data_IF_312741003288
#
_entry.id   IF_312741003288
#
_cell.length_a   1.000
_cell.length_b   1.000
_cell.length_c   1.000
_cell.angle_alpha   90.00
_cell.angle_beta   90.00
_cell.angle_gamma   90.00
#
_symmetry.space_group_name_H-M   'P 1'
#
loop_
_entity.id
_entity.type
_entity.pdbx_description
1 polymer ?
#
# COMPACT_ATOMS: atom_id res chain seq x y z
N UNK A 1 22.55 0.25 -12.85
CA UNK A 1 21.97 -0.38 -11.86
C UNK A 1 20.59 0.24 -11.35
N UNK A 2 19.60 -0.78 -11.36
CA UNK A 2 18.22 -0.22 -10.89
C UNK A 2 18.14 -0.64 -9.25
N UNK A 3 17.71 0.11 -8.76
CA UNK A 3 17.68 0.05 -7.38
C UNK A 3 16.28 -0.09 -6.61
N UNK A 4 15.56 -1.26 -5.96
CA UNK A 4 14.37 -0.95 -5.81
C UNK A 4 13.45 -0.18 -4.71
N UNK A 5 12.84 0.83 -4.64
CA UNK A 5 12.68 1.23 -3.95
C UNK A 5 13.02 0.58 -1.74
N UNK A 6 12.59 1.33 -1.22
CA UNK A 6 12.63 1.01 0.21
C UNK A 6 11.22 -0.06 0.63
N UNK A 7 11.85 -1.13 1.00
CA UNK A 7 10.58 -2.38 1.46
C UNK A 7 9.76 -2.97 0.34
N UNK A 8 10.10 -2.64 -1.09
CA UNK A 8 9.40 -3.02 -1.84
C UNK A 8 9.80 -4.61 -2.29
N UNK A 9 8.25 -5.13 -2.73
CA UNK A 9 7.95 -6.22 -2.68
C UNK A 9 6.67 -6.35 -4.28
N UNK A 10 6.67 -7.35 -4.87
CA UNK A 10 5.12 -7.99 -5.96
C UNK A 10 4.25 -8.74 -5.17
N UNK A 11 3.33 -7.99 -4.80
CA UNK A 11 2.64 -8.92 -4.03
C UNK A 11 1.33 -9.52 -5.06
N UNK A 12 1.31 -9.00 -6.24
CA UNK A 12 1.06 -10.05 -7.31
C UNK A 12 1.36 -9.55 -8.88
N UNK A 13 0.49 -10.17 -9.98
CA UNK A 13 1.44 -9.77 -11.31
C UNK A 13 0.38 -8.36 -11.04
N UNK A 14 1.68 -7.42 -11.80
CA UNK A 14 0.81 -5.79 -11.73
C UNK A 14 0.44 -4.93 -10.44
N UNK A 15 0.83 -5.89 -9.52
CA UNK A 15 0.57 -5.19 -8.13
C UNK A 15 1.65 -5.06 -7.03
N UNK A 16 1.89 -4.11 -6.73
CA UNK A 16 3.24 -3.84 -6.21
C UNK A 16 3.52 -3.02 -4.77
N UNK A 17 4.12 -3.09 -3.66
CA UNK A 17 4.03 -2.85 -2.29
C UNK A 17 5.50 -2.10 -2.35
N UNK A 18 5.91 -0.80 -1.53
CA UNK A 18 6.82 -0.22 -1.03
C UNK A 18 6.98 0.45 0.32
N UNK A 19 8.05 1.04 0.96
CA UNK A 19 7.64 2.54 1.32
C UNK A 19 8.12 3.00 0.15
N UNK A 20 8.15 4.83 0.51
CA UNK A 20 8.62 5.90 -0.06
C UNK A 20 9.81 5.99 -0.53
N UNK A 21 10.09 6.09 -2.21
CA UNK A 21 11.03 6.18 -2.50
C UNK A 21 11.92 7.22 -2.58
N UNK A 22 13.06 7.21 -3.41
CA UNK A 22 13.65 8.48 -3.60
C UNK A 22 13.88 8.60 -4.95
N UNK A 23 14.98 9.60 -5.68
CA UNK A 23 15.77 9.91 -6.52
C UNK A 23 16.38 8.44 -7.37
N UNK A 24 16.75 7.71 -6.25
CA UNK A 24 17.83 6.32 -6.83
C UNK A 24 16.62 5.36 -7.26
N UNK A 25 15.71 4.88 -6.55
CA UNK A 25 14.48 4.08 -6.96
C UNK A 25 14.01 4.80 -8.37
N UNK A 26 14.19 6.05 -8.60
CA UNK A 26 12.90 6.26 -9.93
C UNK A 26 12.97 5.58 -11.64
N UNK A 27 14.24 5.12 -11.42
CA UNK A 27 14.99 4.38 -12.90
C UNK A 27 14.07 3.10 -12.72
N UNK A 28 13.84 2.41 -11.34
CA UNK A 28 13.30 1.45 -11.27
C UNK A 28 12.08 1.21 -11.85
N UNK A 29 11.23 2.13 -11.27
CA UNK A 29 9.89 2.67 -10.66
C UNK A 29 9.46 2.90 -12.51
N UNK A 30 9.62 3.03 -13.15
CA UNK A 30 9.79 3.36 -14.50
C UNK A 30 9.48 2.15 -15.72
N UNK A 31 10.14 1.12 -15.09
CA UNK A 31 10.17 -0.42 -15.57
C UNK A 31 9.06 -0.83 -15.15
N UNK A 32 8.31 -0.63 -13.90
CA UNK A 32 7.02 -1.26 -14.09
C UNK A 32 6.08 -0.56 -14.62
N UNK A 33 6.07 0.85 -15.00
CA UNK A 33 4.65 1.13 -16.39
C UNK A 33 3.81 0.89 -15.19
N UNK A 34 4.10 1.62 -13.85
CA UNK A 34 2.85 2.05 -13.18
C UNK A 34 1.72 2.66 -13.84
N UNK A 35 0.42 2.63 -13.47
CA UNK A 35 -0.80 3.48 -14.07
C UNK A 35 -1.05 4.10 -13.04
N UNK A 36 -1.09 3.83 -11.85
CA UNK A 36 -1.46 4.37 -9.83
C UNK A 36 -0.42 4.12 -8.86
N UNK A 37 -0.65 4.90 -8.12
CA UNK A 37 0.17 4.83 -6.61
C UNK A 37 -0.94 5.18 -5.53
N UNK A 38 -1.24 3.93 -5.02
CA UNK A 38 -2.41 4.53 -3.75
C UNK A 38 -1.49 4.17 -2.45
N UNK A 39 -1.65 5.78 -1.88
CA UNK A 39 -0.77 6.51 -1.08
C UNK A 39 -1.27 6.25 0.20
N UNK A 40 -1.35 5.60 1.18
CA UNK A 40 -1.99 5.55 2.85
C UNK A 40 -0.97 6.51 3.63
N UNK A 41 -0.18 7.50 3.74
CA UNK A 41 0.26 8.46 4.67
C UNK A 41 -0.77 9.27 4.93
N UNK A 42 -0.85 9.64 5.84
CA UNK A 42 -1.97 11.64 5.94
C UNK A 42 -0.37 12.54 5.84
N UNK A 43 0.56 12.47 5.79
CA UNK A 43 1.52 13.40 4.74
C UNK A 43 1.27 13.02 3.84
N UNK A 44 1.91 14.70 3.07
CA UNK A 44 1.80 14.51 1.56
C UNK A 44 3.18 13.57 1.27
N UNK A 45 3.20 13.39 0.11
CA UNK A 45 4.81 12.46 -0.29
C UNK A 45 5.62 13.80 -0.42
N UNK A 46 7.02 13.16 -0.30
CA UNK A 46 8.18 13.94 -0.61
C UNK A 46 7.93 14.56 -2.05
N UNK A 47 7.96 16.03 -2.62
CA UNK A 47 8.12 16.55 -3.67
C UNK A 47 8.57 16.21 -4.92
N UNK A 48 9.79 15.64 -4.54
CA UNK A 48 10.58 14.43 -5.80
C UNK A 48 9.59 13.69 -6.32
N UNK A 49 8.75 13.26 -5.52
CA UNK A 49 7.83 12.19 -5.84
C UNK A 49 6.94 12.40 -6.72
N UNK A 50 6.09 13.65 -6.16
CA UNK A 50 5.39 14.09 -6.71
C UNK A 50 5.35 14.13 -8.03
N UNK A 51 6.08 15.15 -8.32
CA UNK A 51 7.06 15.66 -9.45
C UNK A 51 7.22 14.37 -10.58
N UNK A 52 7.84 13.01 -9.99
CA UNK A 52 8.08 11.63 -10.91
C UNK A 52 6.81 11.08 -10.99
N UNK A 53 5.27 11.43 -10.28
CA UNK A 53 4.18 10.95 -10.56
C UNK A 53 3.49 11.47 -11.56
N UNK A 54 4.29 13.08 -11.56
CA UNK A 54 3.19 13.78 -12.98
C UNK A 54 4.24 13.70 -14.14
N UNK A 55 5.63 13.55 -14.08
CA UNK A 55 6.22 12.90 -15.37
C UNK A 55 6.25 12.07 -16.14
N UNK A 56 5.56 10.75 -15.31
CA UNK A 56 5.26 9.70 -15.72
C UNK A 56 4.02 9.10 -15.85
N UNK A 57 3.14 10.65 -16.09
CA UNK A 57 1.15 10.39 -15.97
C UNK A 57 0.60 9.60 -15.00
N UNK A 58 1.06 9.17 -13.68
CA UNK A 58 1.05 8.03 -12.74
C UNK A 58 -0.36 9.18 -12.02
N UNK A 59 -1.50 7.98 -11.72
CA UNK A 59 -2.63 8.56 -10.91
C UNK A 59 -2.22 8.72 -9.15
N UNK A 60 -2.02 9.55 -8.56
CA UNK A 60 -1.83 9.76 -7.33
C UNK A 60 -2.95 9.36 -6.59
N UNK A 61 -3.56 8.61 -5.76
CA UNK A 61 -4.67 8.01 -4.91
C UNK A 61 -4.37 8.61 -3.23
N UNK A 62 -4.73 9.66 -3.34
CA UNK A 62 -4.20 9.98 -1.95
C UNK A 62 -5.40 9.46 -0.71
N UNK A 63 -5.12 8.83 -0.05
CA UNK A 63 -5.93 8.22 0.93
C UNK A 63 -6.03 8.41 2.12
N UNK A 64 -4.89 8.60 2.71
CA UNK A 64 -4.28 9.19 4.16
C UNK A 64 -4.69 10.15 4.97
N UNK A 65 -5.05 11.63 3.74
CA UNK A 65 -5.70 12.61 4.07
C UNK A 65 -7.09 12.32 5.30
N UNK A 66 -7.55 11.72 4.59
CA UNK A 66 -9.22 11.68 4.84
C UNK A 66 -9.32 11.40 6.48
N UNK A 67 -8.66 11.13 7.03
CA UNK A 67 -9.15 10.41 8.83
C UNK A 67 -8.18 10.38 9.76
N UNK A 68 -6.93 10.72 9.29
CA UNK A 68 -5.78 10.56 9.85
C UNK A 68 -5.37 11.88 10.75
N UNK A 69 -4.86 12.17 11.82
CA UNK A 69 -4.76 13.29 12.57
C UNK A 69 -2.79 13.71 12.56
N UNK A 70 -2.53 12.71 13.14
CA UNK A 70 -1.28 12.12 13.24
C UNK A 70 -0.83 11.28 12.66
N UNK A 71 0.76 10.97 12.25
CA UNK A 71 1.41 9.84 11.61
C UNK A 71 1.48 8.58 12.58
N UNK A 72 1.32 8.70 13.40
CA UNK A 72 0.96 7.55 14.15
C UNK A 72 0.02 6.68 14.40
N UNK A 73 -1.47 7.53 14.08
CA UNK A 73 -2.89 6.99 14.23
C UNK A 73 -3.13 5.64 13.04
N UNK A 74 -3.42 4.88 13.81
CA UNK A 74 -4.13 3.44 12.94
C UNK A 74 -4.55 3.80 11.43
N UNK A 75 -4.77 3.10 11.03
CA UNK A 75 -5.30 3.10 9.63
C UNK A 75 -6.93 2.82 9.67
N UNK A 76 -7.48 3.69 9.23
CA UNK A 76 -9.54 3.53 9.38
C UNK A 76 -10.19 2.17 8.46
N UNK A 77 -10.49 1.78 8.81
CA UNK A 77 -11.61 0.89 7.72
C UNK A 77 -12.29 1.71 6.60
N UNK A 78 -12.56 2.76 6.66
CA UNK A 78 -12.95 3.54 5.56
C UNK A 78 -11.36 3.84 4.40
N UNK A 79 -10.65 3.98 5.02
CA UNK A 79 -9.16 4.13 4.02
C UNK A 79 -9.40 2.53 3.84
N UNK A 80 -8.97 1.57 4.02
CA UNK A 80 -8.67 -0.12 3.77
C UNK A 80 -9.65 0.12 2.37
N UNK A 81 -11.43 0.08 3.11
CA UNK A 81 -12.70 -0.11 2.15
C UNK A 81 -11.88 0.42 0.56
N UNK A 82 -11.87 2.17 0.93
CA UNK A 82 -11.71 2.99 -0.60
C UNK A 82 -10.29 2.43 -1.02
N UNK A 83 -9.36 1.48 -0.43
CA UNK A 83 -8.13 0.94 -1.32
C UNK A 83 -8.03 -0.17 -1.79
N UNK A 84 -9.20 -0.82 -1.02
CA UNK A 84 -10.13 -2.26 -1.64
C UNK A 84 -10.25 -1.85 -3.28
N UNK A 85 -11.79 -1.08 -3.06
CA UNK A 85 -12.28 -0.63 -4.20
C UNK A 85 -11.47 -0.50 -5.76
N UNK A 86 -10.21 0.28 -4.94
CA UNK A 86 -9.38 0.71 -5.64
C UNK A 86 -8.90 -0.53 -6.43
N UNK A 87 -8.19 -1.41 -5.93
CA UNK A 87 -7.50 -2.55 -6.06
C UNK A 87 -8.14 -3.82 -6.44
N UNK A 88 -9.45 -4.04 -6.27
CA UNK A 88 -10.68 -4.79 -7.43
C UNK A 88 -11.05 -3.97 -8.97
N UNK A 89 -10.48 -2.64 -8.94
CA UNK A 89 -10.76 -2.32 -10.54
C UNK A 89 -9.68 -2.66 -11.48
N UNK A 90 -9.52 -3.03 -12.61
CA UNK A 90 -8.51 -3.58 -13.49
C UNK A 90 -8.02 -2.18 -13.86
N UNK A 91 -8.93 -1.40 -14.26
CA UNK A 91 -8.04 0.23 -14.36
C UNK A 91 -7.24 0.78 -13.85
N UNK A 92 -6.96 0.08 -12.46
CA UNK A 92 -6.26 1.12 -11.51
C UNK A 92 -4.25 0.04 -11.46
N UNK A 93 -4.31 -0.67 -12.59
CA UNK A 93 -3.31 -1.78 -12.45
C UNK A 93 -2.12 -1.26 -13.79
N UNK A 94 -0.95 -1.43 -13.95
CA UNK A 94 -0.05 -1.25 -12.62
C UNK A 94 0.14 -0.71 -11.63
N UNK A 95 -0.55 -1.05 -10.26
CA UNK A 95 -0.53 -0.11 -9.01
C UNK A 95 0.86 -0.37 -7.84
N UNK A 96 1.12 0.51 -7.58
CA UNK A 96 1.77 0.54 -6.53
C UNK A 96 1.39 1.09 -5.34
N UNK A 97 0.99 0.32 -4.01
CA UNK A 97 0.21 0.66 -2.93
C UNK A 97 1.68 1.05 -1.70
N UNK A 98 1.41 2.02 -1.15
CA UNK A 98 2.34 2.36 0.06
C UNK A 98 2.24 3.48 0.69
N UNK A 99 3.14 3.42 1.90
CA UNK A 99 3.16 4.76 2.99
C UNK A 99 4.23 4.99 3.20
N UNK A 100 4.49 5.53 4.23
CA UNK A 100 6.11 6.57 4.38
C UNK A 100 7.19 5.15 4.39
N UNK A 101 7.31 4.29 5.17
CA UNK A 101 8.29 3.19 5.18
C UNK A 101 7.32 1.33 5.07
N UNK A 102 5.99 1.60 4.36
CA UNK A 102 5.27 0.43 3.27
C UNK A 102 5.54 -0.73 4.65
N UNK A 103 5.04 -0.06 5.68
CA UNK A 103 5.27 -1.59 6.69
C UNK A 103 3.54 -1.16 7.14
N UNK A 104 2.95 -0.49 7.64
CA UNK A 104 1.97 -0.67 8.50
C UNK A 104 0.80 -0.53 7.85
N UNK A 105 0.12 0.99 7.44
CA UNK A 105 -0.75 0.68 6.83
C UNK A 105 -0.80 0.31 5.38
N UNK A 106 0.20 0.14 5.25
CA UNK A 106 0.33 -0.76 3.12
C UNK A 106 0.26 -2.42 3.71
N UNK A 107 0.44 -2.93 5.10
CA UNK A 107 1.12 -4.60 5.23
C UNK A 107 -0.77 -4.61 5.64
N UNK A 108 -1.52 -3.38 6.22
CA UNK A 108 -3.27 -3.63 6.32
C UNK A 108 -3.76 -3.83 5.36
N UNK A 109 -3.31 -2.70 4.28
CA UNK A 109 -4.46 -2.92 3.12
C UNK A 109 -3.68 -4.49 2.04
N UNK A 110 -2.72 -4.69 2.19
CA UNK A 110 -2.40 -5.68 1.63
C UNK A 110 -2.93 -7.13 2.22
N UNK A 111 -2.77 -6.97 3.87
CA UNK A 111 -3.28 -8.44 4.44
C UNK A 111 -5.10 -8.14 4.43
N UNK A 112 -5.56 -7.18 4.25
CA UNK A 112 -6.98 -7.14 3.68
C UNK A 112 -7.16 -7.35 2.59
N UNK A 113 -6.78 -7.07 1.41
CA UNK A 113 -6.37 -8.01 -0.10
C UNK A 113 -6.24 -9.28 -0.08
N UNK A 114 -5.57 -9.86 0.83
CA UNK A 114 -5.40 -11.18 0.74
C UNK A 114 -6.46 -11.97 1.54
N UNK A 115 -6.93 -11.33 2.58
CA UNK A 115 -8.33 -12.18 2.87
C UNK A 115 -9.60 -12.11 1.72
N UNK A 116 -10.11 -11.33 0.92
CA UNK A 116 -10.17 -11.28 -0.55
C UNK A 116 -9.74 -12.74 -1.13
N UNK A 117 -8.23 -12.83 -1.42
CA UNK A 117 -8.34 -13.98 -2.00
C UNK A 117 -8.23 -15.15 -1.22
N UNK A 118 -9.14 -14.94 -0.37
CA UNK A 118 -9.20 -16.51 0.56
C UNK A 118 -8.08 -17.11 1.36
N UNK A 119 -7.33 -16.18 1.59
CA UNK A 119 -5.99 -16.85 2.09
C UNK A 119 -6.04 -16.68 3.85
N UNK A 120 -5.35 -18.13 3.96
CA UNK A 120 -5.68 -18.55 5.44
C UNK A 120 -5.00 -17.66 6.59
N UNK A 121 -5.50 -16.97 7.23
CA UNK A 121 -5.43 -15.96 8.45
C UNK A 121 -3.59 -16.33 8.95
N UNK A 122 -2.74 -17.27 8.89
CA UNK A 122 -1.43 -18.13 9.30
C UNK A 122 -0.99 -17.17 8.28
N UNK A 123 -1.16 -17.74 7.04
CA UNK A 123 -0.15 -17.08 6.16
C UNK A 123 -0.04 -15.15 5.58
N UNK A 124 -1.63 -14.99 5.97
CA UNK A 124 -1.63 -13.77 5.31
C UNK A 124 -1.00 -13.08 6.68
N UNK A 125 -0.73 -13.09 8.01
CA UNK A 125 -0.01 -12.95 8.83
C UNK A 125 1.80 -12.87 9.15
N UNK A 126 2.16 -13.67 8.64
CA UNK A 126 3.39 -14.04 8.17
C UNK A 126 3.60 -13.48 7.19
N UNK A 127 2.93 -12.88 6.04
CA UNK A 127 3.17 -11.69 5.18
C UNK A 127 3.20 -10.28 5.83
N UNK A 128 2.61 -10.23 6.61
CA UNK A 128 2.53 -9.03 6.96
C UNK A 128 3.83 -8.76 7.85
N UNK A 129 4.14 -10.09 9.04
CA UNK A 129 5.44 -9.59 9.92
C UNK A 129 6.27 -9.80 9.07
N UNK A 130 6.87 -10.09 7.85
CA UNK A 130 7.78 -9.95 7.12
C UNK A 130 8.37 -8.63 6.75
N UNK A 131 7.21 -8.16 6.10
CA UNK A 131 7.46 -6.26 5.77
C UNK A 131 7.77 -5.46 7.01
N UNK A 132 6.73 -6.05 8.05
CA UNK A 132 6.89 -5.20 9.34
C UNK A 132 8.07 -5.27 9.95
N UNK A 133 8.85 -6.24 9.50
CA UNK A 133 10.15 -6.86 10.21
C UNK A 133 10.18 -6.17 11.59
N UNK A 134 11.23 -6.12 12.38
CA UNK A 134 10.98 -5.67 14.15
C UNK A 134 10.38 -4.90 14.69
N UNK A 135 8.95 -4.30 13.82
CA UNK A 135 8.66 -3.03 14.49
C UNK A 135 6.98 -3.55 14.03
N UNK A 136 6.83 -4.79 13.95
CA UNK A 136 5.10 -5.68 14.28
C UNK A 136 4.25 -4.83 14.99
N UNK A 137 3.12 -5.00 14.74
CA UNK A 137 2.17 -4.61 15.61
C UNK A 137 0.90 -4.99 15.74
N UNK A 138 0.61 -5.12 17.01
CA UNK A 138 -0.46 -6.52 17.12
C UNK A 138 -2.07 -6.04 16.88
N UNK A 139 -1.93 -4.73 16.69
CA UNK A 139 -3.37 -3.90 16.66
C UNK A 139 -3.81 -4.20 15.13
N UNK A 140 -2.41 -4.37 14.29
CA UNK A 140 -3.19 -4.03 12.68
C UNK A 140 -3.06 -5.71 12.25
N UNK A 141 -2.47 -6.59 13.16
CA UNK A 141 -2.91 -8.21 13.14
C UNK A 141 -4.20 -8.25 13.34
N UNK A 142 -4.74 -7.65 14.59
CA UNK A 142 -6.12 -7.57 14.78
C UNK A 142 -7.42 -7.03 14.44
N UNK A 143 -6.71 -5.62 13.71
CA UNK A 143 -7.61 -5.54 12.29
C UNK A 143 -7.45 -6.48 11.14
N UNK A 144 -6.35 -6.49 10.47
CA UNK A 144 -6.70 -7.53 9.30
C UNK A 144 -7.75 -8.60 9.97
N UNK A 145 -7.20 -9.40 10.94
CA UNK A 145 -8.11 -10.57 11.49
C UNK A 145 -9.39 -10.58 11.60
N UNK A 146 -10.33 -9.25 11.84
CA UNK A 146 -11.10 -8.64 12.45
C UNK A 146 -12.18 -7.92 11.37
N UNK A 147 -10.98 -7.39 10.36
CA UNK A 147 -11.97 -6.99 8.92
C UNK A 147 -12.70 -7.72 8.46
N UNK A 148 -14.37 -7.15 8.08
CA UNK A 148 -15.01 -7.76 7.03
C UNK A 148 -14.92 -7.39 5.43
N UNK A 149 -14.50 -8.37 5.38
CA UNK A 149 -14.17 -7.69 3.36
C UNK A 149 -15.23 -8.03 2.66
N UNK A 150 -16.62 -8.92 3.25
CA UNK A 150 -18.15 -8.58 2.39
C UNK A 150 -18.11 -7.09 2.24
N UNK A 151 -17.80 -6.17 2.98
CA UNK A 151 -17.93 -4.52 2.75
C UNK A 151 -17.46 -3.93 1.51
N UNK A 152 -16.25 -4.59 1.00
CA UNK A 152 -15.92 -4.13 -0.10
C UNK A 152 -16.60 -4.46 -1.82
N UNK A 153 -17.89 -4.86 -1.32
CA UNK A 153 -18.93 -5.30 -2.22
C UNK A 153 -20.16 -4.56 -1.83
N UNK A 154 -20.32 -4.14 -0.89
CA UNK A 154 -21.33 -4.06 -0.70
C UNK A 154 -22.37 -2.57 -1.00
#
# INVERSE_FOLDING_TARGET
MLVPPPNYGMVEENFYRSGQPDQLNFPFLEKLGLKSVIWLAPEEPEPGFLDFCVDQAIELHHLGVLYSTNAWDPITEEVVLQALHLLVQPATYPVLVMCNLGRHRTGTVVGCFRKLQRWNLSAILEEYRRYAGPKVRVMNEQFIELFDEELVFG
#
